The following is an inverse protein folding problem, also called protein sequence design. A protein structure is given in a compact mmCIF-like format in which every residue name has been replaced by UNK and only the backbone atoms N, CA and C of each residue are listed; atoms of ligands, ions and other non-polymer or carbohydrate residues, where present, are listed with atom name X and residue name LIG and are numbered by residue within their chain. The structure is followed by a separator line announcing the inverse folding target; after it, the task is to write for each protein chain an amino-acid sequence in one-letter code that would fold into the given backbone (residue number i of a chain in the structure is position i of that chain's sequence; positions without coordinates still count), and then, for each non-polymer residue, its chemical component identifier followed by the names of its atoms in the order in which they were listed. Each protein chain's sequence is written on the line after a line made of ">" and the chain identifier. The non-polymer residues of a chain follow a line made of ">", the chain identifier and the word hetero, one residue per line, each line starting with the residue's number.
data_IF_180711565796
#
_entry.id   IF_180711565796
#
_cell.length_a   1.000
_cell.length_b   1.000
_cell.length_c   1.000
_cell.angle_alpha   90.00
_cell.angle_beta   90.00
_cell.angle_gamma   90.00
#
_symmetry.space_group_name_H-M   'P 1'
#
loop_
_entity.id
_entity.type
_entity.pdbx_description
1 polymer ?
#
# COMPACT_ATOMS: atom_id res chain seq x y z
N UNK A 1 13.00 10.29 4.37
CA UNK A 1 13.43 10.14 5.95
C UNK A 1 13.23 9.21 6.37
N UNK A 2 13.59 8.09 7.18
CA UNK A 2 13.11 6.61 7.80
C UNK A 2 13.65 6.61 9.53
N UNK A 3 13.15 6.10 10.03
CA UNK A 3 12.99 5.91 11.48
C UNK A 3 13.70 4.48 12.11
N UNK A 4 14.73 4.38 12.78
CA UNK A 4 14.95 3.12 13.71
C UNK A 4 13.94 2.67 14.17
N UNK A 5 14.37 1.24 14.02
CA UNK A 5 12.95 0.51 14.36
C UNK A 5 12.48 0.75 16.45
N UNK A 6 13.26 1.03 16.99
CA UNK A 6 12.68 1.32 17.95
C UNK A 6 12.59 3.09 18.21
N UNK A 7 12.82 3.70 17.07
CA UNK A 7 12.14 5.06 17.12
C UNK A 7 13.09 6.02 17.78
N UNK A 8 14.23 5.86 18.30
CA UNK A 8 15.34 6.57 19.07
C UNK A 8 16.42 7.45 18.31
N UNK A 9 15.74 7.30 16.71
CA UNK A 9 16.85 8.27 15.61
C UNK A 9 16.01 8.01 14.54
N UNK A 10 16.76 8.48 13.67
CA UNK A 10 16.37 8.86 12.21
C UNK A 10 17.69 8.68 11.24
N UNK A 11 17.40 8.53 9.48
CA UNK A 11 18.49 8.35 8.39
C UNK A 11 17.41 9.88 7.77
N UNK A 12 18.28 10.63 7.31
CA UNK A 12 18.10 11.41 6.19
C UNK A 12 18.57 10.97 5.24
N UNK A 13 17.92 10.89 3.76
CA UNK A 13 18.78 10.41 2.70
C UNK A 13 18.41 11.20 1.47
N UNK A 14 19.85 11.58 0.85
CA UNK A 14 19.36 13.04 -0.06
C UNK A 14 19.67 12.36 -1.25
N UNK A 15 19.21 13.06 -2.59
CA UNK A 15 19.11 12.38 -3.72
C UNK A 15 20.53 11.87 -4.12
N UNK A 16 21.33 12.51 -4.01
CA UNK A 16 23.06 12.09 -4.45
C UNK A 16 23.13 10.82 -3.56
N UNK A 17 22.79 10.34 -2.93
CA UNK A 17 22.67 9.26 -1.87
C UNK A 17 23.74 9.32 -0.74
N UNK A 18 23.85 10.15 -0.41
CA UNK A 18 24.26 10.71 1.17
C UNK A 18 23.30 10.64 2.35
N UNK A 19 24.01 9.94 3.06
CA UNK A 19 22.77 9.55 4.19
C UNK A 19 23.64 10.36 5.37
N UNK A 20 22.87 10.50 6.11
CA UNK A 20 22.87 11.20 7.74
C UNK A 20 22.38 10.79 8.53
N UNK A 21 22.88 9.93 9.39
CA UNK A 21 22.48 9.46 11.49
C UNK A 21 22.27 10.13 12.21
N UNK A 22 20.51 10.47 12.61
CA UNK A 22 20.81 11.90 14.01
C UNK A 22 20.25 10.53 15.07
N UNK A 23 20.06 10.83 16.41
CA UNK A 23 19.75 9.82 17.61
C UNK A 23 20.78 8.92 17.76
N UNK A 24 19.80 7.79 17.81
CA UNK A 24 20.17 6.07 18.33
C UNK A 24 20.50 5.46 16.48
N UNK A 25 20.46 6.37 15.40
CA UNK A 25 20.62 5.81 14.05
C UNK A 25 22.19 5.37 13.88
N UNK A 26 22.36 4.50 13.56
CA UNK A 26 24.07 3.85 12.90
C UNK A 26 24.29 4.05 11.79
N UNK A 27 25.53 4.68 11.41
CA UNK A 27 25.80 4.84 9.88
C UNK A 27 26.35 3.08 9.40
N UNK A 28 26.01 3.37 8.40
CA UNK A 28 26.66 1.82 7.57
C UNK A 28 27.02 1.74 6.53
N UNK A 29 26.72 3.01 5.50
CA UNK A 29 27.21 3.43 4.15
C UNK A 29 26.54 4.54 3.70
N UNK A 30 26.90 4.75 2.33
CA UNK A 30 26.55 6.02 1.56
C UNK A 30 26.41 5.56 0.25
N UNK A 31 25.82 6.07 -0.66
CA UNK A 31 25.74 6.34 -2.34
C UNK A 31 26.88 7.38 -2.60
N UNK A 32 26.93 8.21 -1.67
CA UNK A 32 27.53 9.63 -2.03
C UNK A 32 28.90 9.54 -3.06
N UNK A 33 29.68 8.40 -2.80
CA UNK A 33 30.78 8.09 -3.56
C UNK A 33 30.80 7.56 -5.10
N UNK A 34 29.41 7.15 -5.24
CA UNK A 34 29.36 6.44 -6.29
C UNK A 34 28.91 7.58 -7.96
N UNK A 35 29.10 7.35 -8.73
CA UNK A 35 28.23 8.02 -9.75
C UNK A 35 27.07 7.00 -10.34
N UNK A 36 26.25 7.55 -9.16
CA UNK A 36 25.02 7.44 -9.64
C UNK A 36 24.52 7.74 -11.26
N UNK A 37 23.15 6.56 -11.85
CA UNK A 37 22.93 6.68 -12.71
C UNK A 37 21.35 8.27 -12.91
N UNK A 38 20.58 7.55 -11.69
CA UNK A 38 19.90 8.48 -11.36
C UNK A 38 19.89 8.62 -9.92
N UNK A 39 18.94 9.43 -9.40
CA UNK A 39 18.85 10.11 -7.70
C UNK A 39 18.46 9.00 -6.90
N UNK A 40 18.38 8.64 -6.07
CA UNK A 40 18.17 8.40 -4.42
C UNK A 40 16.34 9.10 -4.21
N UNK A 41 15.49 7.83 -4.64
CA UNK A 41 14.86 8.73 -4.23
C UNK A 41 13.85 8.07 -2.75
N UNK A 42 14.23 7.03 -1.89
CA UNK A 42 13.96 6.36 -0.69
C UNK A 42 15.16 5.41 0.11
N UNK A 43 15.06 5.25 1.46
CA UNK A 43 15.67 4.47 1.94
C UNK A 43 15.00 3.60 2.65
N UNK A 44 15.06 2.43 3.16
CA UNK A 44 14.11 1.10 4.09
C UNK A 44 15.46 0.76 4.93
N UNK A 45 15.20 0.89 6.16
CA UNK A 45 15.89 0.19 7.34
C UNK A 45 15.66 -1.30 7.71
N UNK A 46 16.65 -2.47 7.89
CA UNK A 46 16.51 -4.17 8.24
C UNK A 46 15.63 -4.11 9.41
N UNK A 47 14.65 -4.78 9.92
CA UNK A 47 14.15 -4.98 11.37
C UNK A 47 15.24 -4.93 12.38
N UNK A 48 16.60 -4.97 11.68
CA UNK A 48 17.40 -4.88 13.06
C UNK A 48 17.89 -3.58 13.19
N UNK A 49 17.49 -3.01 12.82
CA UNK A 49 18.48 -1.19 12.01
C UNK A 49 19.69 -1.06 12.10
N UNK A 50 20.36 -2.35 12.17
CA UNK A 50 21.59 -2.67 11.61
C UNK A 50 22.21 -2.67 9.82
N UNK A 51 21.53 -2.05 8.97
CA UNK A 51 21.64 -1.75 7.71
C UNK A 51 20.17 -1.05 7.00
N UNK A 52 20.36 -0.99 5.58
CA UNK A 52 19.25 -0.07 4.93
C UNK A 52 19.58 -0.52 3.39
N UNK A 53 18.71 -0.51 3.17
CA UNK A 53 18.76 -0.20 1.50
C UNK A 53 18.29 1.27 0.87
N UNK A 54 19.10 1.76 -0.06
CA UNK A 54 19.02 2.95 -0.86
C UNK A 54 18.36 2.50 -2.05
N UNK A 55 17.09 3.35 -2.60
CA UNK A 55 16.57 2.58 -4.25
C UNK A 55 16.20 4.29 -4.73
N UNK A 56 16.89 3.94 -6.50
CA UNK A 56 17.36 5.02 -6.78
C UNK A 56 15.69 5.20 -8.15
N UNK A 57 15.19 6.27 -8.67
CA UNK A 57 14.54 5.95 -9.84
C UNK A 57 14.73 5.45 -10.64
N UNK A 58 15.67 5.18 -11.19
CA UNK A 58 15.80 3.79 -12.07
C UNK A 58 15.63 2.25 -11.86
N UNK A 59 15.73 1.89 -10.88
CA UNK A 59 15.09 0.58 -9.76
C UNK A 59 16.70 0.34 -9.54
N UNK A 60 17.77 1.43 -9.83
CA UNK A 60 19.34 0.86 -8.93
C UNK A 60 19.23 0.95 -6.84
N UNK A 61 19.62 -0.23 -6.71
CA UNK A 61 19.65 -0.96 -5.30
C UNK A 61 21.18 -1.04 -4.66
N UNK A 62 21.07 -0.30 -3.57
CA UNK A 62 22.21 -0.44 -2.83
C UNK A 62 22.26 -1.03 -1.88
N UNK A 63 22.58 -1.44 -1.20
CA UNK A 63 21.91 -2.60 0.66
C UNK A 63 24.06 -2.15 1.08
N UNK A 64 23.55 -1.64 2.74
CA UNK A 64 24.47 -1.38 3.40
C UNK A 64 24.51 -1.99 5.04
N UNK A 65 25.10 -2.36 5.45
CA UNK A 65 25.03 -2.91 6.73
C UNK A 65 24.64 -4.41 6.84
N UNK A 66 23.55 -4.37 7.29
CA UNK A 66 23.31 -6.07 7.10
C UNK A 66 21.93 -6.51 6.08
N UNK A 67 21.95 -5.36 5.56
CA UNK A 67 21.15 -5.88 4.31
C UNK A 67 21.60 -6.59 3.52
N UNK A 68 20.54 -7.06 2.79
CA UNK A 68 21.09 -8.34 2.15
C UNK A 68 20.81 -7.55 0.07
N UNK A 69 21.45 -7.94 -0.55
CA UNK A 69 21.70 -7.40 -2.01
C UNK A 69 20.74 -8.47 -3.10
N UNK A 70 19.95 -8.12 -3.62
CA UNK A 70 18.83 -9.58 -3.97
C UNK A 70 18.61 -9.37 -5.40
N UNK A 71 19.59 -8.13 -6.28
CA UNK A 71 19.42 -7.65 -7.59
C UNK A 71 18.95 -5.89 -7.39
N UNK A 72 18.91 -5.37 -9.05
CA UNK A 72 18.60 -4.19 -8.83
C UNK A 72 17.90 -3.94 -10.14
N UNK A 73 17.38 -3.17 -10.54
CA UNK A 73 16.10 -2.91 -11.33
C UNK A 73 16.33 -1.65 -12.48
N UNK A 74 18.35 -1.25 -12.10
CA UNK A 74 19.08 0.32 -12.91
C UNK A 74 18.94 -0.24 -14.40
N UNK A 75 19.28 -1.53 -14.65
CA UNK A 75 19.48 -2.22 -16.46
C UNK A 75 18.07 -1.95 -17.11
N UNK A 76 16.97 -1.84 -16.57
CA UNK A 76 15.24 -2.06 -17.41
C UNK A 76 15.06 -1.04 -18.57
N UNK A 77 15.79 0.01 -17.92
CA UNK A 77 15.11 1.38 -18.16
C UNK A 77 13.87 1.95 -18.22
N UNK A 78 13.81 1.53 -16.75
CA UNK A 78 12.32 1.95 -16.41
C UNK A 78 12.40 2.67 -15.32
N UNK A 79 11.54 3.25 -15.19
CA UNK A 79 11.50 4.36 -13.98
C UNK A 79 10.26 4.03 -12.73
N UNK A 80 11.09 3.98 -11.30
CA UNK A 80 10.78 3.15 -10.43
C UNK A 80 10.07 4.52 -9.66
N UNK A 81 9.34 3.89 -8.69
CA UNK A 81 8.82 4.71 -7.60
C UNK A 81 8.58 4.39 -6.66
N UNK A 82 8.93 2.98 -6.08
CA UNK A 82 8.64 2.36 -4.90
C UNK A 82 9.45 1.17 -4.90
N UNK A 83 9.97 0.97 -3.43
CA UNK A 83 10.60 -0.92 -2.65
C UNK A 83 9.72 -1.18 -2.08
N UNK A 84 9.65 -2.29 -1.85
CA UNK A 84 9.09 -2.74 -0.62
C UNK A 84 9.57 -4.58 -0.33
N UNK A 85 10.51 -4.22 0.84
CA UNK A 85 11.28 -5.68 1.57
C UNK A 85 10.01 -6.70 1.88
N UNK A 86 10.53 -7.99 1.54
CA UNK A 86 9.84 -9.25 2.42
C UNK A 86 9.96 -9.15 4.13
N UNK A 87 8.59 -9.63 4.82
CA UNK A 87 8.81 -9.55 5.88
C UNK A 87 10.26 -9.76 6.46
N UNK A 88 10.56 -11.30 6.09
CA UNK A 88 11.82 -12.24 6.42
C UNK A 88 13.18 -11.51 5.85
N UNK A 89 13.17 -10.50 5.05
CA UNK A 89 14.18 -9.71 4.27
C UNK A 89 15.34 -10.14 3.99
N UNK A 90 14.74 -11.35 2.75
CA UNK A 90 15.09 -12.34 2.17
C UNK A 90 15.16 -12.01 0.32
N UNK A 91 14.27 -11.24 0.31
CA UNK A 91 13.77 -10.56 -0.81
C UNK A 91 13.24 -9.07 -0.86
N UNK A 92 12.96 -8.53 -2.35
CA UNK A 92 12.17 -7.15 -2.49
C UNK A 92 11.39 -7.16 -3.63
N UNK A 93 10.17 -6.30 -3.56
CA UNK A 93 9.84 -6.15 -5.07
C UNK A 93 10.09 -4.91 -5.10
N UNK A 94 10.34 -4.28 -6.32
CA UNK A 94 10.19 -3.03 -7.08
C UNK A 94 9.16 -2.59 -7.65
N UNK A 95 8.28 -1.26 -7.69
CA UNK A 95 7.14 -0.71 -8.70
C UNK A 95 7.82 0.33 -8.97
N UNK A 96 7.20 0.49 -10.44
CA UNK A 96 7.84 1.10 -11.64
C UNK A 96 6.79 2.35 -11.27
N UNK A 97 6.92 3.85 -12.46
CA UNK A 97 6.02 4.71 -11.83
C UNK A 97 4.48 4.09 -13.00
N UNK A 98 4.65 3.15 -13.81
CA UNK A 98 3.66 2.54 -14.81
C UNK A 98 2.68 1.55 -13.53
N UNK A 99 3.29 1.00 -12.59
CA UNK A 99 2.50 0.34 -11.61
C UNK A 99 3.15 -1.43 -12.16
N UNK A 100 4.13 -1.61 -12.82
CA UNK A 100 4.98 -3.24 -12.49
C UNK A 100 5.26 -3.22 -11.87
N UNK A 101 5.42 -4.74 -11.26
CA UNK A 101 5.95 -5.08 -10.22
C UNK A 101 7.09 -6.23 -10.60
N UNK A 102 8.81 -5.48 -9.86
CA UNK A 102 9.57 -6.56 -10.26
C UNK A 102 10.56 -6.99 -8.94
N UNK A 103 10.31 -8.64 -8.57
CA UNK A 103 10.69 -9.21 -7.72
C UNK A 103 12.36 -9.89 -7.91
N UNK A 104 12.64 -9.67 -6.52
CA UNK A 104 13.58 -9.90 -6.28
C UNK A 104 14.14 -10.70 -5.03
N UNK A 105 15.29 -11.53 -4.88
CA UNK A 105 15.46 -12.39 -3.81
C UNK A 105 14.30 -13.69 -3.65
N UNK A 106 13.78 -13.83 -2.70
CA UNK A 106 12.74 -14.90 -2.07
C UNK A 106 11.12 -14.05 -1.96
N UNK A 107 11.39 -12.78 -2.92
CA UNK A 107 9.90 -11.92 -2.96
C UNK A 107 9.19 -12.98 -3.94
N UNK A 108 7.30 -13.17 -3.49
CA UNK A 108 6.32 -13.90 -3.91
C UNK A 108 5.78 -12.36 -5.21
N UNK A 109 6.10 -13.10 -6.35
CA UNK A 109 5.52 -12.21 -7.32
C UNK A 109 3.93 -12.54 -6.83
N UNK A 110 3.40 -10.85 -6.32
CA UNK A 110 1.91 -10.98 -6.09
C UNK A 110 1.24 -10.23 -7.25
N UNK A 111 1.49 -10.23 -8.61
CA UNK A 111 1.16 -9.37 -9.57
C UNK A 111 0.95 -7.80 -9.66
N UNK A 112 1.18 -6.95 -11.20
CA UNK A 112 1.39 -5.90 -10.89
C UNK A 112 0.05 -5.40 -10.92
N UNK A 113 -0.40 -3.84 -10.37
CA UNK A 113 -1.46 -3.13 -10.51
C UNK A 113 -1.29 -2.51 -11.81
N UNK A 114 -0.28 -2.55 -12.73
CA UNK A 114 -0.40 -2.62 -14.44
C UNK A 114 -0.93 -3.68 -15.27
N UNK A 115 -0.90 -4.56 -14.25
CA UNK A 115 -1.67 -5.83 -14.84
C UNK A 115 -3.19 -6.04 -15.02
N UNK A 116 -3.17 -5.03 -14.11
CA UNK A 116 -4.78 -4.55 -14.27
C UNK A 116 -5.11 -4.15 -15.86
N UNK A 117 -6.45 -4.73 -16.56
CA UNK A 117 -6.58 -3.93 -18.12
C UNK A 117 -6.60 -2.65 -17.73
N UNK A 118 -5.86 -2.24 -19.19
CA UNK A 118 -6.14 -0.66 -19.43
C UNK A 118 -7.37 0.00 -19.06
N UNK A 119 -8.48 -0.89 -19.24
CA UNK A 119 -9.97 -0.21 -19.13
C UNK A 119 -10.24 -0.49 -17.78
N UNK A 120 -9.63 -1.12 -16.82
CA UNK A 120 -9.96 -1.06 -15.33
C UNK A 120 -9.08 0.02 -14.52
N UNK A 121 -7.53 0.46 -14.87
CA UNK A 121 -6.66 1.26 -14.44
C UNK A 121 -6.99 2.88 -14.24
N UNK A 122 -7.56 2.69 -12.61
CA UNK A 122 -8.20 4.01 -11.93
C UNK A 122 -6.77 4.88 -11.41
N UNK A 123 -5.74 4.84 -12.16
CA UNK A 123 -4.58 5.64 -12.20
C UNK A 123 -3.91 5.90 -13.76
N UNK A 124 -4.98 6.24 -14.78
CA UNK A 124 -4.94 6.74 -15.70
C UNK A 124 -4.22 8.33 -16.07
N UNK A 125 -3.77 8.84 -16.26
CA UNK A 125 -3.18 10.30 -16.28
C UNK A 125 -4.25 11.08 -16.29
N UNK A 126 -4.88 12.07 -14.99
CA UNK A 126 -5.46 13.59 -15.98
C UNK A 126 -6.77 12.72 -14.88
N UNK A 127 -6.88 11.73 -14.86
CA UNK A 127 -8.29 11.55 -13.77
C UNK A 127 -7.86 12.32 -12.56
N UNK A 128 -8.99 12.11 -11.25
CA UNK A 128 -8.61 13.05 -10.20
C UNK A 128 -7.56 11.94 -9.42
N UNK A 129 -7.81 10.80 -9.09
CA UNK A 129 -6.72 10.55 -8.54
C UNK A 129 -4.96 10.76 -9.12
N UNK A 130 -5.11 10.88 -10.01
CA UNK A 130 -3.64 11.81 -10.57
C UNK A 130 -3.73 12.78 -10.97
N UNK A 131 -4.52 13.57 -10.87
CA UNK A 131 -4.54 14.58 -11.01
C UNK A 131 -3.60 15.53 -10.68
N UNK A 132 -2.39 16.33 -11.46
CA UNK A 132 -1.65 17.58 -10.57
C UNK A 132 -2.53 18.96 -10.49
N UNK A 133 -2.21 18.66 -8.96
CA UNK A 133 -2.80 19.80 -7.67
C UNK A 133 -1.83 20.83 -7.62
N UNK A 134 -0.88 21.09 -8.47
CA UNK A 134 -0.18 21.61 -7.95
C UNK A 134 -0.12 22.88 -7.87
N UNK A 135 -0.73 22.99 -9.26
CA UNK A 135 -0.71 24.52 -9.97
C UNK A 135 -2.64 24.82 -9.27
N UNK A 136 -3.21 24.27 -8.51
CA UNK A 136 -4.60 24.72 -8.49
C UNK A 136 -4.65 25.67 -7.15
N UNK A 137 -5.70 26.77 -7.70
CA UNK A 137 -6.01 27.78 -6.21
C UNK A 137 -6.07 26.81 -4.34
N UNK A 138 -5.08 28.13 -4.05
CA UNK A 138 -5.48 27.01 -2.51
C UNK A 138 -6.47 27.86 -1.73
N UNK A 139 -7.57 27.24 -1.17
CA UNK A 139 -8.77 27.64 -0.58
C UNK A 139 -8.29 28.70 0.73
N UNK A 140 -9.26 29.43 0.80
CA UNK A 140 -9.48 30.65 1.64
C UNK A 140 -9.05 30.06 3.17
N UNK A 141 -9.34 28.56 3.72
CA UNK A 141 -9.02 28.25 4.55
C UNK A 141 -8.23 27.22 5.14
N UNK A 142 -7.59 27.08 3.79
CA UNK A 142 -6.57 26.11 3.44
C UNK A 142 -5.66 26.11 5.61
N UNK A 143 -5.01 27.10 5.65
CA UNK A 143 -4.27 27.52 6.97
C UNK A 143 -5.31 26.47 8.28
N UNK A 144 -6.29 27.26 8.21
CA UNK A 144 -7.12 26.76 9.36
C UNK A 144 -7.49 25.00 9.37
N UNK A 145 -7.45 24.75 8.26
CA UNK A 145 -7.84 23.14 8.15
C UNK A 145 -6.17 22.61 8.12
N UNK A 146 -5.31 22.80 7.76
CA UNK A 146 -4.06 22.37 8.32
C UNK A 146 -3.75 22.57 9.74
N UNK A 147 -3.91 23.52 10.82
CA UNK A 147 -3.66 23.84 12.24
C UNK A 147 -5.06 22.64 12.36
N UNK A 148 -6.09 22.60 12.54
CA UNK A 148 -7.30 21.62 12.48
C UNK A 148 -6.43 19.74 12.55
N UNK A 149 -5.35 19.34 11.60
CA UNK A 149 -5.24 18.22 11.66
C UNK A 149 -4.18 18.33 13.18
N UNK A 150 -3.41 19.39 13.18
CA UNK A 150 -2.83 19.28 14.16
C UNK A 150 -1.04 19.30 13.92
N UNK A 151 -0.15 20.56 13.19
CA UNK A 151 0.79 20.00 12.80
C UNK A 151 1.89 19.65 13.97
N UNK A 152 1.65 18.79 15.29
CA UNK A 152 2.77 18.57 15.92
C UNK A 152 2.15 17.33 16.56
N UNK A 153 1.05 16.32 15.70
CA UNK A 153 0.95 15.11 15.54
C UNK A 153 1.62 14.34 14.64
N UNK A 154 1.79 13.16 14.88
CA UNK A 154 2.55 12.24 14.35
C UNK A 154 1.53 11.61 13.39
N UNK A 155 1.79 11.38 12.25
CA UNK A 155 0.80 10.67 11.10
C UNK A 155 1.59 8.84 12.04
N UNK A 156 0.03 8.64 11.65
CA UNK A 156 0.17 6.97 11.55
C UNK A 156 0.24 6.41 10.50
N UNK A 157 1.33 5.69 10.04
CA UNK A 157 1.46 5.23 8.70
C UNK A 157 0.70 4.08 8.47
N UNK A 158 -0.02 3.97 7.37
CA UNK A 158 -1.08 2.58 7.96
C UNK A 158 -0.69 1.51 6.15
N UNK A 159 0.47 1.49 6.29
CA UNK A 159 0.80 0.77 4.56
C UNK A 159 1.27 -0.50 4.68
N UNK A 160 0.47 -1.70 4.96
CA UNK A 160 0.35 -2.92 5.17
C UNK A 160 1.27 -3.28 5.88
N UNK A 161 2.26 -2.36 6.67
CA UNK A 161 3.52 -3.61 7.34
C UNK A 161 3.22 -3.66 9.16
N UNK A 162 4.09 -4.17 9.56
CA UNK A 162 3.90 -4.44 10.75
C UNK A 162 4.31 -3.42 12.05
N UNK A 163 3.21 -3.31 12.81
CA UNK A 163 2.89 -2.11 13.37
C UNK A 163 2.76 -2.72 15.11
N UNK A 164 3.62 -2.48 15.94
CA UNK A 164 3.42 -2.35 17.75
C UNK A 164 3.29 -4.42 17.32
N UNK A 165 4.04 -4.90 16.32
CA UNK A 165 3.77 -6.45 16.47
C UNK A 165 2.89 -7.35 15.75
N UNK A 166 1.72 -6.39 14.82
CA UNK A 166 0.26 -6.38 14.54
C UNK A 166 0.44 -6.24 12.91
N UNK A 167 0.18 -6.96 12.14
CA UNK A 167 -0.19 -6.70 10.41
C UNK A 167 -0.63 -5.10 10.92
N UNK A 168 -0.83 -4.08 9.56
CA UNK A 168 -1.44 -2.67 10.00
C UNK A 168 -1.12 -2.35 8.76
N UNK A 169 -2.67 -1.43 8.36
CA UNK A 169 -3.44 -1.63 7.34
C UNK A 169 -4.33 -2.12 6.83
N UNK A 170 -4.97 -2.10 5.85
CA UNK A 170 -6.21 -2.88 5.34
C UNK A 170 -5.54 -3.36 3.80
N UNK A 171 -5.53 -5.05 4.03
CA UNK A 171 -4.67 -5.77 3.41
C UNK A 171 -5.97 -6.02 1.79
N UNK A 172 -5.64 -5.92 0.34
CA UNK A 172 -6.42 -6.43 -0.66
C UNK A 172 -5.98 -7.94 -1.17
N UNK A 173 -6.82 -8.07 -2.06
CA UNK A 173 -6.48 -9.54 -2.60
C UNK A 173 -7.48 -9.46 -4.19
N UNK A 174 -6.79 -9.33 -5.35
CA UNK A 174 -6.91 -9.28 -6.77
C UNK A 174 -8.14 -10.61 -7.12
N UNK A 175 -9.03 -10.50 -7.57
CA UNK A 175 -9.64 -11.48 -7.94
C UNK A 175 -10.17 -11.16 -9.64
N UNK A 176 -11.03 -11.97 -10.15
CA UNK A 176 -11.04 -12.50 -11.87
C UNK A 176 -12.53 -13.04 -11.74
N UNK A 177 -12.98 -12.97 -13.19
CA UNK A 177 -14.68 -14.32 -13.39
C UNK A 177 -14.35 -15.46 -13.06
N UNK A 178 -13.38 -16.03 -12.56
CA UNK A 178 -13.25 -17.36 -12.63
C UNK A 178 -13.68 -17.47 -10.57
N UNK A 179 -13.12 -16.79 -9.70
CA UNK A 179 -13.50 -16.29 -8.21
C UNK A 179 -15.17 -16.70 -7.77
N UNK A 180 -15.34 -17.49 -6.73
CA UNK A 180 -16.46 -18.08 -6.23
C UNK A 180 -17.00 -16.74 -5.95
N UNK A 181 -18.62 -16.39 -6.00
CA UNK A 181 -19.29 -15.84 -5.11
C UNK A 181 -19.62 -16.29 -3.98
N UNK A 182 -19.85 -15.53 -3.22
CA UNK A 182 -20.34 -15.38 -1.63
C UNK A 182 -21.13 -14.83 -1.53
N UNK A 183 -22.34 -15.12 -0.93
CA UNK A 183 -23.23 -14.25 -0.17
C UNK A 183 -22.78 -13.97 0.84
N UNK A 184 -23.34 -12.46 1.74
CA UNK A 184 -23.02 -12.19 2.29
C UNK A 184 -24.22 -11.48 3.07
N UNK A 185 -24.26 -11.33 4.41
CA UNK A 185 -25.25 -10.65 5.38
C UNK A 185 -24.79 -9.71 5.74
N UNK A 186 -25.94 -8.37 5.54
CA UNK A 186 -25.08 -7.00 6.08
C UNK A 186 -25.67 -6.80 7.46
N UNK A 187 -25.25 -6.09 8.76
CA UNK A 187 -26.01 -5.29 9.76
C UNK A 187 -26.53 -4.14 9.07
N UNK A 188 -25.99 -3.66 8.14
CA UNK A 188 -26.31 -2.15 7.68
C UNK A 188 -26.47 -2.23 6.19
N UNK A 189 -27.54 -3.35 6.01
CA UNK A 189 -28.44 -3.37 4.47
C UNK A 189 -28.62 -2.79 3.96
N UNK A 190 -29.63 -1.29 4.47
CA UNK A 190 -29.87 -0.15 3.32
C UNK A 190 -28.79 0.38 3.02
N UNK A 191 -27.91 0.53 3.57
CA UNK A 191 -26.71 1.33 2.82
C UNK A 191 -25.59 0.63 3.02
N UNK A 192 -25.87 -0.63 1.76
CA UNK A 192 -24.56 -1.41 1.60
C UNK A 192 -25.18 -1.52 0.22
N UNK A 193 -24.14 -2.06 -0.80
CA UNK A 193 -24.28 -2.48 -2.34
C UNK A 193 -24.50 -4.15 -1.80
N UNK A 194 -25.56 -4.56 -2.45
CA UNK A 194 -26.74 -6.27 -2.29
C UNK A 194 -24.98 -7.01 -2.94
N UNK A 195 -24.65 -8.00 -2.02
CA UNK A 195 -24.12 -9.19 -3.04
C UNK A 195 -25.02 -10.20 -4.19
N UNK A 196 -24.28 -10.98 -3.96
CA UNK A 196 -23.20 -11.51 -3.63
C UNK A 196 -21.26 -10.89 -4.28
N UNK A 197 -20.58 -11.53 -3.53
CA UNK A 197 -19.15 -10.99 -3.53
C UNK A 197 -17.64 -11.98 -3.82
N UNK A 198 -16.85 -11.58 -4.87
CA UNK A 198 -16.16 -12.37 -5.45
C UNK A 198 -14.88 -12.89 -3.86
N UNK A 199 -15.33 -13.41 -2.68
CA UNK A 199 -14.91 -13.50 -1.80
C UNK A 199 -13.89 -15.05 -1.70
N UNK A 200 -12.91 -14.94 -1.91
CA UNK A 200 -11.42 -16.18 -2.05
C UNK A 200 -11.59 -16.34 -0.55
N UNK A 201 -11.72 -18.11 -0.13
CA UNK A 201 -11.58 -18.97 0.75
C UNK A 201 -10.31 -18.20 1.93
N UNK A 202 -9.68 -17.75 0.98
CA UNK A 202 -8.53 -17.37 2.00
C UNK A 202 -8.50 -15.49 1.78
N UNK A 203 -9.12 -15.36 1.73
CA UNK A 203 -9.38 -13.62 1.65
C UNK A 203 -8.55 -13.08 2.93
N UNK A 204 -8.19 -12.09 2.85
CA UNK A 204 -7.45 -11.91 3.83
C UNK A 204 -8.07 -10.81 4.49
N UNK A 205 -8.13 -10.63 5.85
CA UNK A 205 -8.91 -10.09 6.70
C UNK A 205 -7.97 -8.94 7.64
N UNK A 206 -8.59 -7.21 7.92
CA UNK A 206 -7.15 -6.78 8.52
C UNK A 206 -7.60 -7.56 9.97
N UNK A 207 -6.31 -6.85 10.63
CA UNK A 207 -6.19 -7.69 11.74
C UNK A 207 -6.23 -9.23 12.05
N UNK A 208 -6.03 -9.63 10.66
CA UNK A 208 -6.42 -11.01 10.45
C UNK A 208 -7.50 -11.55 10.77
N UNK A 209 -7.58 -13.33 10.44
CA UNK A 209 -8.79 -14.12 10.22
C UNK A 209 -9.74 -14.35 11.88
N UNK A 210 -8.64 -14.54 12.50
CA UNK A 210 -9.29 -14.13 14.25
C UNK A 210 -9.48 -13.19 14.94
N UNK A 211 -8.54 -11.76 14.31
CA UNK A 211 -8.54 -10.12 15.00
C UNK A 211 -10.29 -9.84 15.61
N UNK A 212 -10.41 -9.39 16.82
CA UNK A 212 -11.27 -8.79 17.30
C UNK A 212 -11.30 -7.36 17.27
N UNK A 213 -10.48 -6.65 16.25
CA UNK A 213 -10.78 -5.19 15.70
C UNK A 213 -11.30 -5.22 14.45
N UNK A 214 -11.07 -3.90 14.05
CA UNK A 214 -11.42 -3.35 13.05
C UNK A 214 -11.27 -4.52 11.57
N UNK A 215 -12.23 -5.32 10.85
CA UNK A 215 -12.23 -5.80 10.00
C UNK A 215 -12.05 -5.66 8.46
N UNK A 216 -11.77 -5.44 7.77
CA UNK A 216 -11.87 -4.97 6.30
C UNK A 216 -11.26 -6.18 5.44
N UNK A 217 -12.42 -6.15 4.37
CA UNK A 217 -11.74 -7.06 3.29
C UNK A 217 -12.00 -6.13 2.11
N UNK A 218 -10.73 -5.98 1.31
CA UNK A 218 -10.09 -5.23 -0.60
C UNK A 218 -10.31 -6.16 -1.31
N UNK A 219 -11.61 -6.23 -2.24
CA UNK A 219 -10.80 -6.82 -3.39
C UNK A 219 -11.01 -6.27 -4.47
N UNK A 220 -9.97 -6.35 -5.30
CA UNK A 220 -9.86 -5.41 -6.61
C UNK A 220 -10.42 -6.39 -7.73
N UNK A 221 -11.40 -6.18 -8.57
CA UNK A 221 -11.83 -7.22 -9.44
C UNK A 221 -11.46 -6.94 -10.71
N UNK A 222 -10.33 -7.50 -11.41
CA UNK A 222 -9.55 -6.54 -12.61
C UNK A 222 -10.35 -6.98 -13.67
N UNK A 223 -11.25 -7.90 -13.92
CA UNK A 223 -11.89 -8.42 -15.55
C UNK A 223 -12.93 -7.01 -15.21
N UNK A 224 -13.71 -6.88 -13.73
CA UNK A 224 -15.18 -5.96 -13.93
C UNK A 224 -14.74 -4.96 -13.98
N UNK A 225 -13.98 -4.22 -13.19
CA UNK A 225 -12.74 -2.46 -12.67
C UNK A 225 -13.79 -2.37 -11.49
N UNK A 226 -14.22 -3.48 -10.50
CA UNK A 226 -15.04 -3.13 -9.53
C UNK A 226 -13.93 -3.48 -8.28
N UNK A 227 -13.73 -1.85 -7.63
CA UNK A 227 -13.26 -2.31 -5.99
C UNK A 227 -14.47 -2.79 -5.24
N UNK A 228 -14.34 -3.33 -4.30
CA UNK A 228 -15.22 -3.94 -3.23
C UNK A 228 -14.80 -3.91 -1.79
N UNK A 229 -15.56 -3.65 -1.31
CA UNK A 229 -14.88 -3.56 0.37
C UNK A 229 -16.35 -4.14 1.37
N UNK A 230 -15.64 -4.87 2.40
CA UNK A 230 -16.69 -5.63 2.80
C UNK A 230 -15.93 -5.12 4.70
N UNK A 231 -17.14 -4.34 5.48
CA UNK A 231 -16.68 -3.81 7.21
C UNK A 231 -17.05 -5.07 7.99
N UNK A 232 -16.51 -5.13 8.87
CA UNK A 232 -16.90 -6.44 10.13
C UNK A 232 -17.07 -7.57 9.59
N UNK A 233 -16.18 -8.14 8.41
CA UNK A 233 -16.62 -9.20 7.85
C UNK A 233 -15.96 -10.59 8.49
N UNK A 234 -17.04 -11.50 8.43
CA UNK A 234 -16.70 -12.82 9.52
C UNK A 234 -17.00 -13.59 8.65
N UNK A 235 -16.08 -15.04 8.21
CA UNK A 235 -16.26 -15.95 7.45
C UNK A 235 -17.26 -16.68 8.15
N UNK A 236 -17.96 -17.91 7.10
CA UNK A 236 -19.08 -18.58 7.43
C UNK A 236 -18.60 -19.50 8.72
N UNK A 237 -19.36 -19.79 9.69
CA UNK A 237 -19.41 -20.52 10.39
C UNK A 237 -19.32 -22.43 10.04
N UNK A 238 -19.94 -22.45 8.73
CA UNK A 238 -20.24 -23.76 8.41
C UNK A 238 -19.92 -23.81 7.13
N UNK A 239 -18.85 -24.24 6.47
CA UNK A 239 -18.49 -24.57 4.74
C UNK A 239 -19.45 -24.63 3.67
N UNK A 240 -19.67 -23.58 2.92
CA UNK A 240 -20.48 -23.10 1.81
C UNK A 240 -21.70 -22.20 2.55
N UNK A 241 -21.54 -21.83 3.70
CA UNK A 241 -22.29 -20.60 4.50
C UNK A 241 -22.20 -19.57 4.16
N UNK A 242 -22.98 -18.29 4.37
CA UNK A 242 -23.18 -16.88 4.16
C UNK A 242 -21.92 -16.26 5.03
N UNK A 243 -21.37 -15.39 4.02
CA UNK A 243 -20.02 -14.39 4.81
C UNK A 243 -21.36 -13.59 5.65
N UNK A 244 -20.73 -12.69 7.14
CA UNK A 244 -21.50 -11.56 7.54
C UNK A 244 -20.73 -10.39 7.67
N UNK A 245 -21.00 -9.43 7.30
CA UNK A 245 -20.11 -8.20 7.45
C UNK A 245 -21.16 -7.01 7.98
N UNK A 246 -20.89 -6.11 8.63
CA UNK A 246 -21.24 -4.68 8.86
C UNK A 246 -21.75 -3.86 7.68
N UNK A 247 -21.12 -3.34 6.74
CA UNK A 247 -21.46 -3.48 5.44
C UNK A 247 -20.70 -3.91 4.20
N UNK A 248 -21.19 -3.09 2.75
CA UNK A 248 -20.59 -3.32 1.84
C UNK A 248 -20.56 -2.25 0.84
N UNK A 249 -19.41 -1.87 0.23
CA UNK A 249 -19.35 -0.87 -0.63
C UNK A 249 -18.95 -1.18 -2.17
N UNK A 250 -18.86 -1.08 -2.90
CA UNK A 250 -18.58 -1.20 -4.25
C UNK A 250 -18.28 0.19 -4.93
N UNK A 251 -17.27 -0.01 -6.09
CA UNK A 251 -16.61 1.43 -6.48
C UNK A 251 -16.55 0.83 -7.88
N UNK A 252 -16.71 1.53 -8.86
CA UNK A 252 -17.17 1.25 -10.39
C UNK A 252 -15.78 2.15 -10.68
N UNK A 253 -14.30 1.44 -10.72
CA UNK A 253 -12.87 2.38 -11.32
C UNK A 253 -13.00 2.98 -12.29
N UNK A 254 -13.98 2.39 -13.25
CA UNK A 254 -14.00 3.35 -14.94
C UNK A 254 -14.75 4.59 -14.77
N UNK A 255 -15.86 4.57 -13.78
CA UNK A 255 -16.90 5.96 -13.85
C UNK A 255 -16.45 6.79 -12.39
N UNK A 256 -15.69 6.46 -11.72
CA UNK A 256 -15.46 7.31 -10.39
C UNK A 256 -16.75 8.11 -9.89
N UNK A 257 -18.13 6.71 -9.95
CA UNK A 257 -19.39 7.17 -9.27
C UNK A 257 -18.88 7.37 -7.56
N UNK A 258 -19.28 8.26 -7.50
CA UNK A 258 -19.44 8.32 -6.04
C UNK A 258 -20.49 7.44 -5.27
N UNK A 259 -20.62 7.15 -4.13
CA UNK A 259 -21.90 6.49 -3.72
C UNK A 259 -22.79 7.22 -3.02
N UNK A 260 -24.21 7.16 -3.14
CA UNK A 260 -25.75 7.51 -2.58
C UNK A 260 -24.96 8.56 -1.44
N UNK A 261 -25.39 9.49 -1.23
CA UNK A 261 -25.05 10.85 -0.34
C UNK A 261 -25.94 9.82 1.04
N UNK A 262 -24.70 9.72 2.53
CA UNK A 262 -24.93 10.10 3.91
C UNK A 262 -25.17 8.40 3.28
N UNK A 263 -24.67 7.30 2.35
CA UNK A 263 -24.27 6.17 2.83
C UNK A 263 -22.49 5.75 3.24
N UNK A 264 -22.82 5.32 3.91
CA UNK A 264 -20.97 4.72 4.84
C UNK A 264 -20.64 4.09 3.73
N UNK A 265 -19.49 4.56 3.60
CA UNK A 265 -18.48 3.74 2.87
C UNK A 265 -17.63 2.22 3.90
N UNK A 266 -17.19 1.10 3.47
CA UNK A 266 -17.00 0.24 4.66
C UNK A 266 -15.59 0.61 5.32
N UNK A 267 -14.76 1.31 4.91
CA UNK A 267 -13.72 2.08 5.76
C UNK A 267 -13.94 3.36 5.90
N UNK A 268 -13.59 3.95 6.57
CA UNK A 268 -14.04 5.64 7.12
C UNK A 268 -12.97 6.69 6.11
N UNK A 269 -12.12 6.05 5.25
CA UNK A 269 -11.79 6.43 4.12
C UNK A 269 -12.56 6.71 3.15
N UNK A 270 -13.34 6.36 2.51
CA UNK A 270 -14.19 6.64 1.33
C UNK A 270 -14.55 7.76 1.00
#
# INVERSE_FOLDING_TARGET
>A
MSSTPGGGGYWLVASDGGVFAYGDAGFFGSAATLPLASPIIGMLPTLSGSGYWLFASDGGVFAYGDAGFFGSGATSGMAFSAMAPTPDLVGYRLLTNDGKISVFGAAADLGSPADTSAACDPYSAGTWPTLDISGLPVHARSSAYIASVGGGRNLHPDFGTVWNGAPNGIPFVTVDDSTPLSDVTFLYADESDPGPYPIPDNAPIEGGPDGDGDRHILLVDEDNCVLQELFDARPPVTPGGAWSAGSGARFDMSTWALRPDGWTSADAAG
#
